data_IF_892892570651
#
_entry.id   IF_892892570651
#
_cell.length_a   1.000
_cell.length_b   1.000
_cell.length_c   1.000
_cell.angle_alpha   90.00
_cell.angle_beta   90.00
_cell.angle_gamma   90.00
#
_symmetry.space_group_name_H-M   'P 1'
#
loop_
_entity.id
_entity.type
_entity.pdbx_description
1 polymer ?
#
# COMPACT_ATOMS: atom_id res chain seq x y z
N UNK A 1 12.26 -16.46 -19.98
CA UNK A 1 11.52 -15.66 -20.80
C UNK A 1 10.09 -16.03 -20.76
N UNK A 2 9.87 -17.28 -21.21
CA UNK A 2 8.44 -17.79 -21.07
C UNK A 2 8.21 -18.19 -19.74
N UNK A 3 8.36 -18.71 -18.92
CA UNK A 3 8.66 -18.62 -17.62
C UNK A 3 8.27 -17.51 -16.49
N UNK A 4 9.12 -16.19 -16.97
CA UNK A 4 8.66 -14.80 -16.42
C UNK A 4 6.97 -14.15 -17.16
N UNK A 5 6.44 -14.61 -18.49
CA UNK A 5 5.33 -14.38 -18.67
C UNK A 5 4.17 -15.54 -18.62
N UNK A 6 4.58 -16.93 -18.36
CA UNK A 6 3.43 -17.29 -17.02
C UNK A 6 3.25 -16.62 -16.10
N UNK A 7 4.32 -16.32 -15.20
CA UNK A 7 4.59 -16.10 -13.87
C UNK A 7 3.48 -14.82 -13.95
N UNK A 8 3.72 -13.74 -14.87
CA UNK A 8 2.64 -12.62 -15.17
C UNK A 8 1.53 -12.62 -15.41
N UNK A 9 1.21 -13.74 -16.02
CA UNK A 9 -0.36 -14.57 -16.38
C UNK A 9 -0.97 -15.14 -14.87
N UNK A 10 -0.36 -15.84 -14.13
CA UNK A 10 -0.34 -16.66 -12.89
C UNK A 10 -1.15 -15.28 -11.37
N UNK A 11 -0.06 -13.74 -11.52
CA UNK A 11 -0.79 -13.24 -10.90
C UNK A 11 -2.38 -12.75 -11.08
N UNK A 12 -2.92 -12.75 -12.29
CA UNK A 12 -4.60 -12.87 -12.42
C UNK A 12 -5.33 -13.94 -12.20
N UNK A 13 -4.65 -15.11 -12.38
CA UNK A 13 -5.21 -16.71 -12.29
C UNK A 13 -5.40 -17.33 -11.25
N UNK A 14 -4.05 -17.31 -10.62
CA UNK A 14 -3.96 -18.19 -9.47
C UNK A 14 -4.48 -17.46 -8.30
N UNK A 15 -5.80 -18.59 -7.16
CA UNK A 15 -6.28 -18.15 -6.45
C UNK A 15 -5.49 -17.96 -5.31
N UNK A 16 -4.28 -18.92 -4.98
CA UNK A 16 -3.69 -18.54 -3.89
C UNK A 16 -2.85 -17.25 -4.01
N UNK A 17 -2.17 -16.97 -4.80
CA UNK A 17 -1.53 -15.94 -5.25
C UNK A 17 -2.27 -13.90 -5.43
N UNK A 18 -3.45 -14.41 -5.40
CA UNK A 18 -4.59 -13.01 -5.29
C UNK A 18 -5.18 -13.23 -3.48
N UNK A 19 -5.13 -14.53 -3.12
CA UNK A 19 -5.21 -14.30 -1.71
C UNK A 19 -4.12 -13.79 -0.73
N UNK A 20 -3.01 -14.22 -1.00
CA UNK A 20 -1.78 -13.13 -0.88
C UNK A 20 -2.14 -12.12 -0.99
N UNK A 21 -2.28 -11.91 -2.20
CA UNK A 21 -1.91 -10.16 -2.55
C UNK A 21 -3.47 -9.51 -1.54
N UNK A 22 -4.22 -10.40 -1.68
CA UNK A 22 -5.97 -9.92 -0.52
C UNK A 22 -5.15 -9.28 0.51
N UNK A 23 -4.81 -10.24 1.37
CA UNK A 23 -4.33 -10.51 2.86
C UNK A 23 -2.95 -9.47 2.88
N UNK A 24 -2.33 -9.25 1.98
CA UNK A 24 -0.94 -8.34 2.06
C UNK A 24 -1.65 -6.80 2.14
N UNK A 25 -2.10 -6.22 0.86
CA UNK A 25 -3.26 -5.56 0.98
C UNK A 25 -3.61 -4.69 2.22
N UNK A 26 -4.54 -6.12 3.12
CA UNK A 26 -4.88 -5.30 4.49
C UNK A 26 -4.20 -4.90 5.33
N UNK A 27 -2.97 -5.77 5.56
CA UNK A 27 -1.96 -5.46 6.09
C UNK A 27 -1.47 -4.17 6.55
N UNK A 28 -0.62 -4.47 4.91
CA UNK A 28 0.17 -3.10 3.97
C UNK A 28 -1.03 -1.29 4.85
N UNK A 29 -2.37 -1.60 4.23
CA UNK A 29 -3.39 -0.42 5.06
C UNK A 29 -3.23 -0.25 6.45
N UNK A 30 -3.25 -1.20 7.17
CA UNK A 30 -2.79 -1.07 8.26
C UNK A 30 -1.55 -0.27 9.11
N UNK A 31 -0.70 -0.66 8.12
CA UNK A 31 0.64 -0.57 8.64
C UNK A 31 0.61 0.67 8.26
N UNK A 32 0.33 1.36 6.75
CA UNK A 32 0.18 2.36 6.52
C UNK A 32 -0.66 3.48 7.27
N UNK A 33 -1.19 3.33 7.87
CA UNK A 33 -2.73 4.06 8.65
C UNK A 33 -1.64 4.77 10.19
N UNK A 34 -0.79 3.69 10.40
CA UNK A 34 0.30 3.79 11.17
C UNK A 34 1.26 5.28 10.97
N UNK A 35 1.37 6.15 12.12
CA UNK A 35 1.99 7.01 11.50
C UNK A 35 3.24 6.87 12.16
N UNK A 36 4.18 7.25 11.12
CA UNK A 36 5.23 6.81 11.15
C UNK A 36 6.39 5.68 11.13
N UNK A 37 5.40 4.26 10.66
CA UNK A 37 5.50 3.49 10.31
C UNK A 37 5.86 3.21 9.17
N UNK A 38 5.60 3.81 7.96
CA UNK A 38 6.17 3.73 6.59
C UNK A 38 5.90 2.40 5.61
N UNK A 39 5.97 2.81 4.29
CA UNK A 39 6.30 1.91 3.57
C UNK A 39 7.01 0.52 3.35
N UNK A 40 8.85 1.35 3.75
CA UNK A 40 9.80 0.38 3.59
C UNK A 40 9.84 -0.18 5.16
N UNK A 41 9.64 0.18 6.27
CA UNK A 41 9.71 -0.43 7.53
C UNK A 41 8.53 -1.32 7.59
N UNK A 42 6.93 -1.55 6.89
CA UNK A 42 6.40 -2.82 6.45
C UNK A 42 7.05 -3.41 5.42
N UNK A 43 7.37 -3.59 4.60
CA UNK A 43 8.29 -4.24 3.57
C UNK A 43 9.60 -5.33 4.65
N UNK A 44 9.85 -4.00 5.13
CA UNK A 44 11.24 -4.65 6.31
C UNK A 44 10.57 -5.93 7.40
N UNK A 45 9.54 -5.65 7.61
CA UNK A 45 8.70 -6.33 8.50
C UNK A 45 8.45 -8.44 8.33
N UNK A 46 8.06 -7.92 6.81
CA UNK A 46 7.88 -9.20 6.14
C UNK A 46 8.83 -9.53 5.30
N UNK A 47 10.02 -9.13 5.27
CA UNK A 47 10.92 -9.58 4.37
C UNK A 47 11.31 -11.26 5.13
N UNK A 48 11.83 -11.13 6.10
CA UNK A 48 12.03 -12.68 6.54
C UNK A 48 10.78 -13.58 6.44
N UNK A 49 9.43 -13.90 6.42
CA UNK A 49 8.70 -14.57 5.90
C UNK A 49 9.02 -15.12 4.42
N UNK A 50 9.08 -13.68 3.67
CA UNK A 50 9.31 -14.23 2.37
C UNK A 50 10.25 -14.94 2.14
N UNK A 51 11.29 -14.99 3.05
CA UNK A 51 12.62 -15.13 2.37
C UNK A 51 12.46 -17.53 2.22
N UNK A 52 11.58 -18.19 2.65
CA UNK A 52 11.01 -19.24 2.74
C UNK A 52 9.94 -19.45 1.03
N UNK A 53 9.34 -18.30 0.73
CA UNK A 53 8.44 -18.27 0.08
C UNK A 53 8.86 -18.84 -1.78
N UNK A 54 7.85 -19.08 -2.77
CA UNK A 54 8.26 -19.44 -4.00
C UNK A 54 8.66 -17.88 -4.62
N UNK A 55 9.68 -17.67 -5.36
CA UNK A 55 10.04 -16.29 -6.21
C UNK A 55 8.77 -15.61 -6.17
N UNK A 56 7.71 -16.09 -6.87
CA UNK A 56 6.52 -15.02 -7.52
C UNK A 56 5.53 -14.54 -6.66
N UNK A 57 5.54 -15.72 -5.37
CA UNK A 57 4.81 -14.93 -4.10
C UNK A 57 5.61 -14.22 -3.71
N UNK A 58 6.39 -14.31 -2.98
CA UNK A 58 7.66 -13.14 -2.32
C UNK A 58 7.52 -12.03 -2.86
N UNK A 59 7.91 -11.92 -4.36
CA UNK A 59 7.98 -10.69 -4.93
C UNK A 59 6.23 -9.96 -4.70
N UNK A 60 5.22 -10.83 -4.88
CA UNK A 60 4.06 -10.25 -5.25
C UNK A 60 3.62 -9.63 -3.64
N UNK A 61 4.17 -10.39 -2.34
CA UNK A 61 3.83 -9.80 -1.00
C UNK A 61 4.62 -8.85 -0.34
N UNK A 62 5.65 -8.84 -1.22
CA UNK A 62 6.88 -7.52 -0.82
C UNK A 62 6.31 -6.28 -1.63
N UNK A 63 5.77 -6.48 -2.69
CA UNK A 63 5.36 -5.41 -3.89
C UNK A 63 4.04 -4.65 -2.91
N UNK A 64 3.06 -5.54 -2.53
CA UNK A 64 2.02 -5.36 -2.42
C UNK A 64 1.98 -4.62 -1.06
N UNK A 65 2.68 -4.77 -0.39
CA UNK A 65 2.54 -4.20 1.08
C UNK A 65 2.94 -2.75 0.81
N UNK A 66 4.04 -2.34 0.34
CA UNK A 66 4.75 -1.59 -0.36
C UNK A 66 4.44 -0.36 -0.77
N UNK A 67 3.68 -0.75 -1.84
CA UNK A 67 2.19 0.14 -2.89
C UNK A 67 0.92 0.31 -1.50
N UNK A 68 0.26 -0.75 -1.12
CA UNK A 68 -0.85 -0.40 -0.51
C UNK A 68 -0.20 0.52 1.32
N UNK A 69 0.78 -0.03 1.80
CA UNK A 69 1.39 0.92 2.96
C UNK A 69 1.00 2.32 2.23
N UNK A 70 2.14 2.81 1.48
CA UNK A 70 2.79 4.20 1.11
C UNK A 70 1.26 4.52 0.33
N UNK A 71 0.18 4.16 -0.11
CA UNK A 71 -1.06 4.70 -0.08
C UNK A 71 -2.21 5.23 0.98
N UNK A 72 -1.78 3.96 1.80
CA UNK A 72 -2.37 4.49 3.26
C UNK A 72 -2.01 5.33 3.85
N UNK A 73 -0.25 5.85 3.68
CA UNK A 73 0.25 7.15 4.46
C UNK A 73 -0.93 8.29 3.97
N UNK A 74 -1.78 8.16 3.04
CA UNK A 74 -2.58 9.45 2.86
C UNK A 74 -3.81 9.59 3.68
N UNK A 75 -4.14 8.47 4.09
CA UNK A 75 -5.15 8.31 4.78
C UNK A 75 -5.29 9.28 5.65
N UNK A 76 -4.50 8.69 7.22
CA UNK A 76 -3.69 9.67 7.81
C UNK A 76 -3.45 11.33 7.59
N UNK A 77 -2.77 11.05 6.49
CA UNK A 77 -2.21 12.94 6.47
C UNK A 77 -3.53 13.42 6.10
N UNK A 78 -4.72 13.13 5.53
CA UNK A 78 -5.66 13.82 5.31
C UNK A 78 -6.90 13.80 6.05
N UNK A 79 -6.74 12.71 7.24
CA UNK A 79 -8.08 12.55 8.36
C UNK A 79 -7.60 13.78 9.66
N UNK A 80 -6.60 13.28 9.95
CA UNK A 80 -5.50 13.38 11.39
C UNK A 80 -4.12 14.26 11.24
N UNK A 81 -4.05 14.90 10.31
CA UNK A 81 -3.04 16.27 9.96
C UNK A 81 -1.52 15.05 10.35
N UNK A 82 -1.55 13.93 10.46
CA UNK A 82 -0.26 12.78 11.08
C UNK A 82 0.13 12.31 9.79
N UNK A 83 1.13 12.46 8.80
CA UNK A 83 1.71 11.44 7.93
C UNK A 83 2.07 10.20 8.40
N UNK A 84 1.55 8.93 7.54
CA UNK A 84 2.12 7.39 7.95
C UNK A 84 2.89 7.34 7.50
N UNK A 85 3.57 8.26 5.91
CA UNK A 85 5.01 7.85 5.22
C UNK A 85 5.12 9.15 4.86
N UNK A 86 6.80 9.33 4.99
CA UNK A 86 7.40 10.71 4.29
C UNK A 86 6.85 11.33 2.91
N UNK A 87 6.28 10.25 2.27
CA UNK A 87 5.68 10.77 0.35
C UNK A 87 4.23 11.66 0.87
N UNK A 88 3.87 11.24 2.17
CA UNK A 88 2.23 11.70 2.35
C UNK A 88 2.49 13.21 3.07
N UNK A 89 3.57 13.69 2.89
CA UNK A 89 3.84 14.48 4.13
C UNK A 89 3.20 15.92 3.38
N UNK A 90 3.43 16.05 2.08
CA UNK A 90 2.69 16.77 1.32
C UNK A 90 1.05 16.76 1.08
N UNK A 91 0.64 15.39 1.31
CA UNK A 91 -0.88 15.64 1.60
C UNK A 91 -1.34 16.04 2.61
N UNK A 92 -0.95 16.44 3.91
CA UNK A 92 -1.32 16.81 4.79
C UNK A 92 -1.62 18.58 4.38
N UNK A 93 -0.54 19.29 3.30
CA UNK A 93 -0.96 20.70 3.18
C UNK A 93 -2.49 20.45 2.44
N UNK A 94 -2.88 19.89 1.43
CA UNK A 94 -4.19 19.95 0.79
C UNK A 94 -5.87 19.32 1.16
N UNK A 95 -4.71 17.99 1.46
CA UNK A 95 -5.96 16.69 2.52
C UNK A 95 -6.22 16.91 3.44
N UNK A 96 -5.81 17.69 4.41
CA UNK A 96 -6.38 17.97 5.54
C UNK A 96 -6.97 18.85 5.78
N UNK A 97 -7.21 20.44 4.97
CA UNK A 97 -7.65 21.30 4.79
C UNK A 97 -9.15 20.86 4.15
N UNK A 98 -8.88 19.63 3.28
CA UNK A 98 -10.26 19.29 2.92
C UNK A 98 -11.09 19.04 3.33
N UNK A 99 -10.79 17.82 4.43
CA UNK A 99 -11.57 16.84 5.38
C UNK A 99 -12.10 17.75 6.51
N UNK A 100 -11.12 19.03 6.75
CA UNK A 100 -12.02 19.86 7.73
C UNK A 100 -13.10 20.65 7.20
N UNK A 101 -13.10 20.95 5.95
CA UNK A 101 -14.09 21.18 5.17
C UNK A 101 -15.70 20.30 5.04
N UNK A 102 -15.59 19.21 5.74
CA UNK A 102 -16.40 18.15 5.60
C UNK A 102 -16.24 17.55 4.08
N UNK A 103 -14.73 17.62 3.56
CA UNK A 103 -14.56 17.07 1.99
C UNK A 103 -13.68 15.71 1.83
N UNK A 104 -13.66 15.08 3.29
CA UNK A 104 -12.61 14.20 3.50
C UNK A 104 -13.06 13.05 2.57
N UNK A 105 -14.14 12.90 2.13
CA UNK A 105 -14.20 11.51 0.68
C UNK A 105 -13.97 11.93 -0.79
N UNK A 106 -13.84 13.52 -0.71
CA UNK A 106 -13.28 13.84 -1.79
C UNK A 106 -11.69 13.98 -2.14
N UNK A 107 -11.29 14.45 -0.85
CA UNK A 107 -9.89 14.67 -0.27
C UNK A 107 -8.99 12.65 -0.42
N UNK A 108 -9.54 12.06 0.00
CA UNK A 108 -9.50 10.54 -0.12
C UNK A 108 -9.62 9.95 -1.29
N UNK A 109 -10.80 10.13 -2.09
CA UNK A 109 -10.82 10.21 -3.60
C UNK A 109 -9.56 10.30 -4.78
N UNK A 110 -9.67 11.83 -4.34
CA UNK A 110 -8.36 12.48 -5.45
C UNK A 110 -6.87 11.67 -5.02
N UNK A 111 -6.59 11.10 -3.41
CA UNK A 111 -5.74 10.40 -3.25
C UNK A 111 -5.97 9.04 -4.17
N UNK A 112 -6.25 8.45 -3.64
CA UNK A 112 -6.70 7.16 -4.57
C UNK A 112 -6.24 6.56 -5.85
N UNK A 113 -7.23 7.85 -6.37
CA UNK A 113 -6.89 7.64 -8.13
C UNK A 113 -5.51 8.02 -8.40
N UNK A 114 -4.88 9.30 -7.40
CA UNK A 114 -3.90 9.62 -8.08
C UNK A 114 -2.58 8.76 -7.39
N UNK A 115 -2.53 7.93 -6.76
CA UNK A 115 -1.74 6.60 -5.99
C UNK A 115 -2.01 5.54 -7.14
N UNK A 116 -2.80 5.35 -8.40
CA UNK A 116 -3.08 4.50 -9.71
C UNK A 116 -1.70 4.42 -10.37
N UNK A 117 -0.57 5.88 -10.49
CA UNK A 117 0.22 5.89 -11.67
C UNK A 117 1.34 6.61 -11.09
#
# INVERSE_FOLDING_TARGET
MIEALSAMGSVFTDPYLLGLIFATTVLGVIIGVLPGLGATTGAALLLPFTLTMEPVQAIAVLSTIYVSATFAGSITAILINTPGTSAAAATTFDGYPLAQKGEAGRALGIAVVSSTV
#
